data_IF_072160888818
#
_entry.id   IF_072160888818
#
_cell.length_a   1.000
_cell.length_b   1.000
_cell.length_c   1.000
_cell.angle_alpha   90.00
_cell.angle_beta   90.00
_cell.angle_gamma   90.00
#
_symmetry.space_group_name_H-M   'P 1'
#
loop_
_entity.id
_entity.type
_entity.pdbx_description
1 polymer ?
#
# COMPACT_ATOMS: atom_id res chain seq x y z
N UNK A 1 -6.36 -21.89 20.69
CA UNK A 1 -4.84 -22.57 19.68
C UNK A 1 -4.90 -20.84 18.92
N UNK A 2 -4.11 -19.86 19.24
CA UNK A 2 -4.06 -18.47 19.02
C UNK A 2 -4.03 -18.42 17.25
N UNK A 3 -4.65 -18.34 16.68
CA UNK A 3 -5.13 -17.79 15.00
C UNK A 3 -4.82 -16.15 15.19
N UNK A 4 -3.92 -15.14 15.98
CA UNK A 4 -4.31 -14.32 15.89
C UNK A 4 -2.82 -13.85 15.23
N UNK A 5 -1.53 -14.52 15.25
CA UNK A 5 -0.22 -14.54 15.37
C UNK A 5 0.44 -14.77 13.43
N UNK A 6 -0.51 -15.05 13.00
CA UNK A 6 0.26 -15.70 11.53
C UNK A 6 0.23 -17.09 11.09
N UNK A 7 0.00 -18.16 11.91
CA UNK A 7 0.26 -19.27 11.87
C UNK A 7 -0.70 -20.07 11.00
N UNK A 8 -1.64 -19.51 10.38
CA UNK A 8 -2.34 -20.09 9.15
C UNK A 8 -1.78 -20.12 8.11
N UNK A 9 -1.21 -21.04 7.53
CA UNK A 9 -0.43 -21.23 6.14
C UNK A 9 -0.69 -20.65 5.35
N UNK A 10 -0.10 -19.99 4.29
CA UNK A 10 -0.42 -19.15 2.91
C UNK A 10 -1.28 -19.87 2.33
N UNK A 11 -2.93 -19.33 2.21
CA UNK A 11 -3.69 -20.03 1.58
C UNK A 11 -3.17 -19.36 -0.27
N UNK A 12 -2.43 -20.95 -0.52
CA UNK A 12 -2.05 -20.39 -2.19
C UNK A 12 -2.94 -19.90 -3.39
N UNK A 13 -4.31 -20.56 -3.24
CA UNK A 13 -4.91 -20.41 -4.32
C UNK A 13 -5.13 -18.31 -4.39
N UNK A 14 -5.56 -18.13 -3.22
CA UNK A 14 -6.04 -16.93 -2.92
C UNK A 14 -4.72 -15.78 -2.96
N UNK A 15 -3.10 -16.67 -2.56
CA UNK A 15 -2.14 -15.69 -3.24
C UNK A 15 -2.36 -15.41 -4.29
N UNK A 16 -2.43 -16.65 -5.30
CA UNK A 16 -2.26 -16.34 -6.87
C UNK A 16 -3.36 -15.48 -7.44
N UNK A 17 -4.54 -15.37 -6.83
CA UNK A 17 -5.96 -14.44 -7.46
C UNK A 17 -5.37 -12.77 -6.86
N UNK A 18 -4.64 -12.88 -5.83
CA UNK A 18 -3.74 -11.67 -5.59
C UNK A 18 -3.01 -11.18 -6.16
N UNK A 19 -2.14 -12.01 -6.61
CA UNK A 19 -0.68 -11.85 -7.84
C UNK A 19 -1.43 -11.47 -8.97
N UNK A 20 -2.04 -11.92 -9.64
CA UNK A 20 -2.54 -11.69 -10.64
C UNK A 20 -3.69 -10.61 -10.73
N UNK A 21 -4.27 -10.22 -10.13
CA UNK A 21 -4.96 -8.81 -10.17
C UNK A 21 -3.56 -7.53 -9.63
N UNK A 22 -2.87 -7.94 -8.92
CA UNK A 22 -1.83 -7.04 -8.51
C UNK A 22 -0.77 -6.72 -9.83
N UNK A 23 -0.51 -7.88 -10.44
CA UNK A 23 -0.12 -7.47 -11.84
C UNK A 23 -0.65 -6.62 -12.81
N UNK A 24 -2.02 -7.05 -12.92
CA UNK A 24 -3.01 -6.46 -13.89
C UNK A 24 -2.71 -4.85 -13.60
N UNK A 25 -3.16 -4.62 -12.48
CA UNK A 25 -2.90 -2.98 -11.99
C UNK A 25 -1.68 -2.77 -11.67
N UNK A 26 -0.64 -3.27 -11.44
CA UNK A 26 1.00 -2.46 -11.67
C UNK A 26 0.79 -2.22 -13.46
N UNK A 27 0.89 -3.28 -14.51
CA UNK A 27 1.09 -3.18 -16.03
C UNK A 27 -0.07 -2.03 -16.42
N UNK A 28 -0.68 -1.19 -15.71
CA UNK A 28 -1.94 -0.52 -16.17
C UNK A 28 -1.07 0.84 -15.47
N UNK A 29 -0.96 0.77 -14.06
CA UNK A 29 -0.13 2.05 -13.75
C UNK A 29 0.90 2.27 -13.67
N UNK A 30 2.15 1.59 -13.75
CA UNK A 30 3.26 1.73 -13.81
C UNK A 30 4.02 1.84 -15.33
N UNK A 31 3.44 3.08 -15.33
CA UNK A 31 3.99 3.96 -16.96
C UNK A 31 4.84 4.31 -16.98
N UNK A 32 6.35 4.69 -15.66
CA UNK A 32 7.21 5.23 -15.78
C UNK A 32 8.37 3.95 -15.85
N UNK A 33 9.54 4.63 -16.51
CA UNK A 33 10.76 3.46 -17.53
C UNK A 33 11.30 3.74 -15.97
N UNK A 34 11.48 4.54 -15.08
CA UNK A 34 12.14 4.72 -14.06
C UNK A 34 11.93 3.33 -12.98
N UNK A 35 10.42 3.55 -12.88
CA UNK A 35 9.84 2.56 -11.95
C UNK A 35 9.56 2.87 -10.87
N UNK A 36 9.12 2.52 -9.67
CA UNK A 36 8.56 2.91 -8.32
C UNK A 36 8.84 2.24 -6.73
N UNK A 37 9.07 3.33 -6.24
CA UNK A 37 9.48 2.86 -4.99
C UNK A 37 8.00 1.86 -4.55
N UNK A 38 7.66 0.64 -4.10
CA UNK A 38 6.67 -0.11 -3.78
C UNK A 38 6.91 -0.42 -2.25
N UNK A 39 6.02 0.33 -1.68
CA UNK A 39 5.54 -0.25 -0.39
C UNK A 39 4.34 -1.54 -0.47
N UNK A 40 5.41 -2.58 -0.33
CA UNK A 40 4.81 -3.91 -0.14
C UNK A 40 4.00 -4.35 1.08
N UNK A 41 4.53 -4.31 2.49
CA UNK A 41 4.26 -4.50 3.45
C UNK A 41 5.17 -3.30 4.26
N UNK A 42 4.26 -2.42 5.40
CA UNK A 42 4.80 -1.57 6.47
C UNK A 42 3.73 -2.53 7.60
N UNK A 43 5.00 -2.59 9.51
CA UNK A 43 4.02 -3.13 10.11
C UNK A 43 4.81 -2.95 11.22
N UNK A 44 3.74 -2.24 12.15
CA UNK A 44 4.44 -2.25 13.63
C UNK A 44 4.22 -3.04 14.65
N UNK A 45 4.84 -3.13 15.66
CA UNK A 45 4.79 -4.06 16.52
C UNK A 45 3.36 -3.17 17.56
N UNK A 46 2.73 -4.38 18.17
CA UNK A 46 1.32 -3.74 19.05
C UNK A 46 1.63 -2.56 20.17
N UNK A 47 2.83 -2.61 20.39
CA UNK A 47 3.19 -2.11 21.88
C UNK A 47 4.18 -0.88 21.42
N UNK A 48 4.43 -0.86 19.92
CA UNK A 48 5.19 0.58 19.53
C UNK A 48 3.76 1.28 18.47
N UNK A 49 3.15 0.75 18.73
CA UNK A 49 1.82 1.39 18.41
C UNK A 49 1.10 3.27 18.82
N UNK A 50 1.14 4.05 17.70
CA UNK A 50 0.41 5.51 18.54
C UNK A 50 2.04 6.11 18.62
N UNK A 51 3.15 5.44 18.59
CA UNK A 51 4.28 6.61 19.10
C UNK A 51 4.97 6.82 17.92
N UNK A 52 4.26 7.22 16.84
CA UNK A 52 4.39 7.82 15.70
C UNK A 52 6.27 6.94 14.41
N UNK A 53 6.06 5.66 15.02
CA UNK A 53 7.39 5.23 14.31
C UNK A 53 6.38 4.55 12.95
N UNK A 54 5.51 4.45 12.43
CA UNK A 54 5.16 4.17 11.21
C UNK A 54 5.20 5.93 10.55
N UNK A 55 4.87 6.73 11.11
CA UNK A 55 4.88 8.13 10.39
C UNK A 55 6.47 8.35 9.83
N UNK A 56 7.49 7.62 10.88
CA UNK A 56 8.59 8.22 10.88
C UNK A 56 9.62 7.15 9.77
N UNK A 57 9.03 5.57 9.30
CA UNK A 57 9.03 4.50 8.28
C UNK A 57 8.69 5.38 7.39
N UNK A 58 7.74 6.19 6.70
CA UNK A 58 7.15 6.27 5.68
C UNK A 58 7.74 7.38 4.95
N UNK A 59 7.88 8.70 6.67
CA UNK A 59 8.97 9.35 5.60
C UNK A 59 10.27 9.24 5.11
N UNK A 60 11.05 8.32 6.10
CA UNK A 60 12.14 7.71 5.60
C UNK A 60 12.30 7.37 4.09
N UNK A 61 11.09 6.72 3.88
CA UNK A 61 11.25 5.77 2.45
C UNK A 61 10.36 7.31 1.26
N UNK A 62 9.41 8.38 1.72
CA UNK A 62 9.52 9.44 1.25
C UNK A 62 10.35 10.30 0.74
N UNK A 63 11.10 10.29 1.69
CA UNK A 63 12.36 11.41 1.41
C UNK A 63 13.36 11.10 0.18
N UNK A 64 13.89 9.22 0.25
CA UNK A 64 14.27 9.05 -0.46
C UNK A 64 14.16 9.08 -1.84
N UNK A 65 12.55 8.98 -1.80
CA UNK A 65 12.00 9.15 -3.20
C UNK A 65 12.03 10.27 -3.49
N UNK A 66 11.89 11.25 -2.79
CA UNK A 66 11.92 12.61 -3.45
C UNK A 66 13.01 12.90 -3.66
N UNK A 67 14.54 12.66 -3.38
CA UNK A 67 15.70 12.78 -3.32
C UNK A 67 16.06 12.26 -4.36
N UNK A 68 15.62 11.68 -5.27
CA UNK A 68 15.64 10.40 -6.36
C UNK A 68 14.63 11.05 -7.49
N UNK A 69 13.79 11.65 -7.38
CA UNK A 69 12.76 11.96 -7.72
C UNK A 69 12.12 11.09 -8.34
N UNK A 70 11.47 9.69 -7.73
CA UNK A 70 10.89 8.43 -7.93
C UNK A 70 9.68 8.79 -7.18
N UNK A 71 8.71 7.86 -7.64
CA UNK A 71 7.14 7.74 -7.70
C UNK A 71 7.21 6.96 -6.59
N UNK A 72 6.00 7.01 -5.80
CA UNK A 72 5.79 5.72 -4.77
C UNK A 72 4.69 5.13 -5.07
N UNK A 73 4.19 3.78 -5.26
CA UNK A 73 3.21 3.14 -5.00
C UNK A 73 3.07 1.98 -3.75
N UNK A 74 1.58 2.15 -3.40
CA UNK A 74 1.29 1.43 -2.67
C UNK A 74 -0.34 0.71 -3.10
N UNK A 75 -0.44 -0.81 -2.24
CA UNK A 75 -1.99 -1.03 -1.88
C UNK A 75 -2.16 -1.20 -1.02
N UNK A 76 -3.64 -0.42 -0.50
CA UNK A 76 -3.76 -0.57 0.78
C UNK A 76 -5.21 -1.08 1.13
N UNK A 77 -4.93 -1.97 1.99
CA UNK A 77 -6.48 -3.29 2.53
C UNK A 77 -7.44 -2.45 2.83
N UNK A 78 -7.82 -1.33 3.10
CA UNK A 78 -9.45 -0.72 3.12
C UNK A 78 -9.25 0.91 2.58
N UNK A 79 -10.81 1.37 2.51
CA UNK A 79 -10.52 2.75 1.82
C UNK A 79 -10.77 3.62 2.92
N UNK A 80 -11.30 3.47 4.40
CA UNK A 80 -11.97 4.21 4.98
C UNK A 80 -10.95 3.79 6.17
N UNK A 81 -9.48 4.06 7.24
CA UNK A 81 -9.74 5.38 7.07
C UNK A 81 -7.68 5.63 6.43
N UNK A 82 -7.44 4.21 6.04
CA UNK A 82 -6.09 3.83 5.16
C UNK A 82 -5.61 5.23 4.33
N UNK A 83 -6.79 5.02 2.92
CA UNK A 83 -6.53 5.94 2.11
C UNK A 83 -6.35 7.32 2.52
N UNK A 84 -7.11 7.84 3.41
CA UNK A 84 -6.81 9.41 3.83
C UNK A 84 -5.95 9.44 5.16
N UNK A 85 -5.16 8.12 5.81
CA UNK A 85 -4.13 8.24 6.32
C UNK A 85 -2.71 8.53 5.14
N UNK A 86 -2.91 7.59 4.12
CA UNK A 86 -1.76 7.45 2.75
C UNK A 86 -2.07 8.97 2.21
N UNK A 87 -2.99 9.24 1.93
CA UNK A 87 -3.03 10.98 1.50
C UNK A 87 -2.39 11.84 2.00
N UNK A 88 -2.12 11.89 3.66
CA UNK A 88 -1.55 12.54 4.16
C UNK A 88 0.24 12.80 4.22
N UNK A 89 0.96 12.30 3.18
CA UNK A 89 2.27 12.06 2.46
C UNK A 89 1.86 12.37 0.96
N UNK A 90 0.94 12.93 0.54
CA UNK A 90 0.84 13.05 -1.04
C UNK A 90 0.37 11.85 -1.52
N UNK A 91 0.20 10.52 -1.47
CA UNK A 91 -0.78 9.27 -1.73
C UNK A 91 -1.98 9.64 -2.40
N UNK A 92 -2.12 9.40 -3.75
CA UNK A 92 -3.80 9.61 -4.50
C UNK A 92 -4.01 8.56 -5.19
N UNK A 93 -5.39 8.14 -4.76
CA UNK A 93 -6.33 7.17 -5.20
C UNK A 93 -5.87 6.92 -6.30
N UNK A 94 -5.97 6.01 -7.75
CA UNK A 94 -5.89 5.47 -8.35
C UNK A 94 -6.75 4.64 -9.17
N UNK A 95 -6.99 3.50 -7.95
CA UNK A 95 -8.30 2.53 -9.07
C UNK A 95 -8.47 1.39 -7.72
N UNK A 96 -9.69 0.78 -7.56
CA UNK A 96 -9.66 -0.60 -6.72
C UNK A 96 -8.88 -1.70 -7.53
N UNK A 97 -8.58 -2.32 -6.97
CA UNK A 97 -8.35 -3.74 -7.36
C UNK A 97 -9.24 -4.63 -6.64
N UNK A 98 -9.98 -5.89 -7.34
CA UNK A 98 -10.99 -6.67 -6.86
C UNK A 98 -10.14 -7.66 -6.77
N UNK A 99 -10.12 -9.08 -5.64
CA UNK A 99 -9.51 -10.37 -5.66
C UNK A 99 -11.02 -11.16 -5.10
N UNK A 100 -11.00 -11.78 -6.21
CA UNK A 100 -12.50 -12.28 -5.86
C UNK A 100 -11.78 -14.15 -5.71
N UNK A 101 -12.72 -14.61 -4.62
CA UNK A 101 -12.62 -16.20 -4.70
C UNK A 101 -14.00 -16.56 -4.53
N UNK A 102 -14.33 -16.59 -5.79
CA UNK A 102 -15.74 -17.24 -6.03
C UNK A 102 -16.61 -16.72 -5.28
N UNK A 103 -17.04 -15.87 -5.40
CA UNK A 103 -18.13 -14.97 -4.82
C UNK A 103 -17.95 -14.13 -3.71
N UNK A 104 -16.43 -14.46 -2.96
CA UNK A 104 -15.97 -14.13 -1.51
C UNK A 104 -14.84 -13.26 -1.90
N UNK A 105 -15.36 -11.70 -2.57
CA UNK A 105 -14.38 -10.62 -2.66
C UNK A 105 -13.86 -9.56 -1.60
N UNK A 106 -12.52 -9.46 -1.89
CA UNK A 106 -11.83 -7.86 -1.19
C UNK A 106 -11.53 -7.34 -2.15
N UNK A 107 -11.41 -6.04 -1.66
CA UNK A 107 -10.74 -5.01 -2.94
C UNK A 107 -9.46 -4.32 -2.01
N UNK A 108 -9.01 -4.14 -3.00
CA UNK A 108 -7.77 -3.46 -2.60
C UNK A 108 -7.55 -1.97 -3.21
N UNK A 109 -6.96 -0.84 -2.77
CA UNK A 109 -7.06 0.29 -2.84
C UNK A 109 -5.86 0.99 -3.51
N UNK A 110 -5.19 0.66 -4.64
CA UNK A 110 -3.84 1.44 -5.24
C UNK A 110 -3.64 2.56 -4.96
N UNK A 111 -2.81 3.11 -4.60
CA UNK A 111 -2.66 4.47 -4.63
C UNK A 111 -1.05 4.66 -5.05
N UNK A 112 -0.82 6.46 -5.73
CA UNK A 112 0.46 6.55 -6.20
C UNK A 112 0.95 8.05 -5.64
N UNK A 113 2.06 8.20 -5.22
CA UNK A 113 3.04 9.39 -4.78
C UNK A 113 3.90 9.98 -6.02
N UNK A 114 3.33 10.89 -6.47
CA UNK A 114 4.69 12.07 -7.16
C UNK A 114 5.85 12.35 -6.37
N UNK A 115 6.86 12.48 -6.63
CA UNK A 115 7.92 12.91 -5.88
C UNK A 115 7.67 14.06 -5.68
N UNK A 116 7.95 14.74 -4.37
CA UNK A 116 7.63 15.98 -3.92
C UNK A 116 6.69 16.48 -4.04
N UNK A 117 5.36 15.27 -3.89
CA UNK A 117 4.19 15.35 -3.92
C UNK A 117 3.47 16.16 -2.44
N UNK A 118 2.97 17.53 -2.64
CA UNK A 118 1.84 18.24 -1.15
C UNK A 118 1.59 17.42 -0.16
N UNK A 119 1.92 17.25 0.83
CA UNK A 119 0.76 16.72 1.78
C UNK A 119 -0.76 16.79 1.83
N UNK A 120 -1.60 16.09 1.22
CA UNK A 120 -3.27 15.84 1.44
C UNK A 120 -3.74 16.61 2.57
N UNK A 121 -5.08 17.12 3.17
CA UNK A 121 -5.58 18.19 3.45
C UNK A 121 -5.90 17.20 4.71
N UNK A 122 -5.44 15.54 4.99
CA UNK A 122 -5.83 15.06 5.73
C UNK A 122 -5.47 15.38 7.56
N UNK A 123 -6.57 16.10 8.32
CA UNK A 123 -5.74 16.23 9.43
C UNK A 123 -6.02 15.04 10.52
#
# INVERSE_FOLDING_TARGET
MNLYYGRGGLNVKRYYIWKDAQAKAQSELWADPQGYYFLNIMVVLPEAQGKGVGAQMMKSVTDQADAENMKCYLESSRDVPNVAIYGRWGFKFQKEMICDDDGDAIKLFTMIREPHAEPGNGR
#
